data_IF_181797085867
#
_entry.id   IF_181797085867
#
_cell.length_a   1.000
_cell.length_b   1.000
_cell.length_c   1.000
_cell.angle_alpha   90.00
_cell.angle_beta   90.00
_cell.angle_gamma   90.00
#
_symmetry.space_group_name_H-M   'P 1'
#
loop_
_entity.id
_entity.type
_entity.pdbx_description
1 polymer ?
#
# COMPACT_ATOMS: atom_id res chain seq x y z
N UNK A 1 -33.09 -5.82 -5.80
CA UNK A 1 -32.21 -5.84 -6.23
C UNK A 1 -31.02 -4.63 -5.98
N UNK A 2 -31.76 -3.39 -5.46
CA UNK A 2 -31.09 -2.61 -4.98
C UNK A 2 -30.17 -2.88 -4.05
N UNK A 3 -30.51 -3.67 -2.92
CA UNK A 3 -29.98 -3.89 -1.90
C UNK A 3 -28.36 -4.29 -2.63
N UNK A 4 -28.44 -5.13 -3.37
CA UNK A 4 -27.63 -6.11 -3.94
C UNK A 4 -26.55 -5.14 -4.52
N UNK A 5 -26.88 -4.17 -5.47
CA UNK A 5 -26.42 -3.31 -5.84
C UNK A 5 -25.28 -2.37 -5.16
N UNK A 6 -26.06 -2.30 -4.17
CA UNK A 6 -25.46 -0.90 -3.31
C UNK A 6 -24.59 -1.91 -2.54
N UNK A 7 -24.34 -3.15 -2.08
CA UNK A 7 -24.00 -4.13 -1.09
C UNK A 7 -22.82 -4.24 -2.46
N UNK A 8 -22.43 -4.71 -3.44
CA UNK A 8 -21.65 -4.48 -4.43
C UNK A 8 -21.13 -3.51 -4.86
N UNK A 9 -21.35 -1.65 -5.42
CA UNK A 9 -20.69 -0.63 -5.12
C UNK A 9 -20.07 -0.54 -3.71
N UNK A 10 -20.42 -0.98 -2.41
CA UNK A 10 -19.43 -0.86 -1.01
C UNK A 10 -18.34 -2.06 -1.31
N UNK A 11 -18.63 -3.31 -1.72
CA UNK A 11 -17.43 -4.61 -1.60
C UNK A 11 -16.48 -3.54 -2.93
N UNK A 12 -16.78 -3.34 -3.92
CA UNK A 12 -16.13 -2.97 -4.41
C UNK A 12 -14.92 -1.28 -4.02
N UNK A 13 -15.71 -0.20 -3.81
CA UNK A 13 -15.19 0.53 -3.09
C UNK A 13 -13.95 0.01 -2.09
N UNK A 14 -14.30 -0.71 -1.02
CA UNK A 14 -13.49 -1.68 -0.15
C UNK A 14 -12.29 -1.90 -0.81
N UNK A 15 -12.28 -2.56 -1.97
CA UNK A 15 -10.58 -3.09 -2.78
C UNK A 15 -10.41 -1.84 -3.16
N UNK A 16 -11.17 -1.32 -3.71
CA UNK A 16 -10.03 0.63 -4.26
C UNK A 16 -9.73 1.04 -3.15
N UNK A 17 -10.06 0.95 -1.67
CA UNK A 17 -9.37 1.90 -0.86
C UNK A 17 -8.28 1.07 -0.21
N UNK A 18 -8.65 -0.59 -0.01
CA UNK A 18 -7.24 -1.17 0.21
C UNK A 18 -6.10 -1.34 -0.33
N UNK A 19 -6.79 -1.34 -2.06
CA UNK A 19 -5.64 -1.17 -3.08
C UNK A 19 -4.66 0.46 -2.81
N UNK A 20 -5.35 1.28 -2.86
CA UNK A 20 -5.04 2.50 -2.24
C UNK A 20 -3.78 2.45 -1.02
N UNK A 21 -4.45 2.06 0.17
CA UNK A 21 -3.66 1.41 0.96
C UNK A 21 -2.34 0.82 0.90
N UNK A 22 -2.37 -0.01 0.28
CA UNK A 22 -1.40 -0.89 0.16
C UNK A 22 -0.05 -0.32 -1.09
N UNK A 23 -0.78 0.68 -2.00
CA UNK A 23 -0.14 1.57 -2.80
C UNK A 23 1.10 2.42 -1.66
N UNK A 24 0.28 2.71 -0.69
CA UNK A 24 1.06 4.26 0.19
C UNK A 24 2.09 3.24 1.38
N UNK A 25 2.19 1.64 1.36
CA UNK A 25 2.42 1.68 2.08
C UNK A 25 2.14 0.53 2.89
N UNK A 26 0.86 0.58 3.15
CA UNK A 26 0.45 -0.16 4.51
C UNK A 26 0.02 -1.63 3.62
N UNK A 27 1.01 -2.52 3.47
CA UNK A 27 1.15 -3.74 3.01
C UNK A 27 0.35 -4.74 3.31
N UNK A 28 -0.19 -4.83 4.75
CA UNK A 28 -0.90 -5.68 5.59
C UNK A 28 -1.79 -6.09 4.97
N UNK A 29 -2.45 -4.77 4.32
CA UNK A 29 -3.77 -5.05 3.67
C UNK A 29 -3.89 -6.05 2.09
N UNK A 30 -2.61 -6.72 2.11
CA UNK A 30 -2.29 -7.78 0.86
C UNK A 30 -2.51 -8.87 0.90
N UNK A 31 -2.55 -9.26 2.64
CA UNK A 31 -3.12 -10.25 3.65
C UNK A 31 -4.54 -10.59 4.18
N UNK A 32 -4.87 -8.76 4.14
CA UNK A 32 -6.31 -8.73 4.54
C UNK A 32 -7.63 -9.58 3.43
N UNK A 33 -8.45 -10.49 4.51
CA UNK A 33 -9.44 -11.27 4.29
C UNK A 33 -10.58 -11.25 5.38
N UNK A 34 -11.97 -10.64 5.59
CA UNK A 34 -13.06 -10.57 6.01
C UNK A 34 -13.85 -11.04 5.09
N UNK A 35 -14.72 -12.16 6.61
CA UNK A 35 -16.34 -12.36 6.12
C UNK A 35 -17.23 -12.03 6.20
N UNK A 36 -17.85 -10.62 5.39
CA UNK A 36 -18.89 -9.88 5.71
C UNK A 36 -20.56 -10.38 5.30
N UNK A 37 -21.22 -10.25 6.61
CA UNK A 37 -22.47 -10.60 5.92
C UNK A 37 -23.54 -9.09 6.54
N UNK A 38 -24.00 -8.85 5.34
CA UNK A 38 -25.15 -7.63 5.78
C UNK A 38 -24.67 -6.41 5.38
N UNK A 39 -25.24 -5.43 4.78
CA UNK A 39 -24.75 -3.93 4.50
C UNK A 39 -24.20 -3.08 5.50
N UNK A 40 -24.92 -3.43 6.51
CA UNK A 40 -24.53 -2.81 7.99
C UNK A 40 -22.95 -2.50 8.22
N UNK A 41 -22.27 -3.95 7.71
CA UNK A 41 -20.94 -4.95 8.02
C UNK A 41 -20.45 -4.21 7.11
N UNK A 42 -20.50 -4.27 6.03
CA UNK A 42 -20.08 -3.78 4.52
C UNK A 42 -19.78 -2.04 4.93
N UNK A 43 -20.47 -1.43 5.09
CA UNK A 43 -20.35 0.12 5.62
C UNK A 43 -19.62 0.47 6.59
N UNK A 44 -19.73 -0.53 7.90
CA UNK A 44 -18.58 -0.02 8.66
C UNK A 44 -16.91 -0.58 8.58
N UNK A 45 -17.12 -1.12 7.77
CA UNK A 45 -15.76 -1.58 7.39
C UNK A 45 -15.42 -0.50 6.58
N UNK A 46 -15.96 0.05 5.41
CA UNK A 46 -16.15 0.99 4.20
C UNK A 46 -15.45 2.88 4.64
N UNK A 47 -16.20 2.64 6.30
CA UNK A 47 -15.76 4.02 6.97
C UNK A 47 -15.00 3.50 7.46
N UNK A 48 -14.24 2.74 7.88
CA UNK A 48 -13.29 2.37 8.91
C UNK A 48 -11.96 2.82 7.66
N UNK A 49 -11.68 1.59 7.07
CA UNK A 49 -10.84 1.94 5.94
C UNK A 49 -10.99 3.50 5.31
N UNK A 50 -12.14 4.15 5.01
CA UNK A 50 -11.88 5.56 4.49
C UNK A 50 -10.99 6.59 5.27
N UNK A 51 -11.41 6.26 7.24
CA UNK A 51 -11.02 7.29 7.68
C UNK A 51 -9.38 6.73 8.03
N UNK A 52 -8.84 5.55 7.85
CA UNK A 52 -7.46 5.21 7.82
C UNK A 52 -7.00 5.74 6.37
N UNK A 53 -7.29 5.33 5.63
CA UNK A 53 -6.83 6.52 4.06
C UNK A 53 -6.79 7.83 4.51
N UNK A 54 -7.98 8.49 4.66
CA UNK A 54 -8.37 10.17 5.14
C UNK A 54 -6.38 10.12 6.15
N UNK A 55 -6.47 9.95 7.45
CA UNK A 55 -5.09 10.06 8.23
C UNK A 55 -4.19 9.31 7.43
N UNK A 56 -3.96 8.73 6.48
CA UNK A 56 -2.96 8.52 5.88
C UNK A 56 -2.04 9.68 4.87
N UNK A 57 -3.25 10.17 4.55
CA UNK A 57 -3.08 11.58 3.55
C UNK A 57 -2.68 12.89 4.61
N UNK A 58 -3.33 12.87 5.77
CA UNK A 58 -3.01 14.10 6.46
C UNK A 58 -1.87 13.55 7.03
N UNK A 59 -1.45 12.78 7.68
CA UNK A 59 -0.27 12.44 8.53
C UNK A 59 1.24 12.30 7.32
N UNK A 60 0.84 12.05 5.92
CA UNK A 60 1.94 12.61 4.78
C UNK A 60 2.07 14.04 4.80
N UNK A 61 0.89 15.33 5.36
CA UNK A 61 1.31 16.34 5.40
C UNK A 61 1.27 16.77 6.36
N UNK A 62 1.06 16.12 7.80
CA UNK A 62 1.41 16.90 8.80
C UNK A 62 2.59 16.37 9.60
N UNK A 63 3.54 15.46 8.43
CA UNK A 63 4.73 15.15 9.42
C UNK A 63 6.00 16.23 8.96
N UNK A 64 6.00 17.03 8.54
CA UNK A 64 6.42 18.21 8.56
C UNK A 64 5.95 19.32 9.87
N UNK A 65 4.87 19.31 11.03
CA UNK A 65 4.53 19.64 11.47
C UNK A 65 4.28 19.56 13.15
N UNK A 66 4.16 18.40 13.52
CA UNK A 66 3.92 17.58 15.04
C UNK A 66 4.56 16.49 15.53
N UNK A 67 5.66 16.54 16.19
CA UNK A 67 6.28 16.02 16.89
C UNK A 67 5.74 15.41 18.13
N UNK A 68 4.32 14.48 17.95
CA UNK A 68 3.76 13.73 18.88
C UNK A 68 3.95 11.77 19.33
N UNK A 69 4.66 11.56 20.11
CA UNK A 69 5.67 9.78 19.78
C UNK A 69 4.94 9.20 20.04
N UNK A 70 3.56 9.72 20.70
CA UNK A 70 2.35 8.73 21.21
C UNK A 70 1.72 8.05 19.84
N UNK A 71 1.39 9.02 19.10
CA UNK A 71 0.38 8.61 17.88
C UNK A 71 1.68 8.29 16.66
N UNK A 72 2.87 8.48 16.53
CA UNK A 72 4.06 8.00 15.80
C UNK A 72 4.59 6.22 16.32
N UNK A 73 4.17 5.79 17.37
CA UNK A 73 4.79 5.09 17.60
C UNK A 73 3.55 3.38 16.95
N UNK A 74 2.32 4.13 16.97
CA UNK A 74 1.26 2.85 16.98
C UNK A 74 1.48 3.13 15.38
N UNK A 75 1.80 4.12 14.61
CA UNK A 75 1.65 4.19 13.33
C UNK A 75 3.09 3.37 12.83
N UNK A 76 4.19 3.55 13.58
CA UNK A 76 5.74 3.02 12.89
C UNK A 76 5.29 1.85 12.87
N UNK A 77 4.39 0.78 12.76
CA UNK A 77 4.45 -0.55 12.40
C UNK A 77 4.25 -0.50 11.03
N UNK A 78 3.43 0.42 10.48
CA UNK A 78 2.87 0.80 9.10
C UNK A 78 3.78 1.55 8.34
N UNK A 79 4.49 2.24 8.91
CA UNK A 79 6.35 3.20 7.89
C UNK A 79 7.02 2.51 7.63
N UNK A 80 7.00 1.29 6.97
CA UNK A 80 7.82 0.42 6.78
C UNK A 80 8.74 0.95 5.30
N UNK A 81 8.44 1.68 4.61
CA UNK A 81 8.48 2.05 3.62
C UNK A 81 9.69 3.05 3.63
N UNK A 82 9.41 4.24 4.66
CA UNK A 82 9.87 5.48 4.92
C UNK A 82 11.30 4.91 5.86
N UNK A 83 10.81 3.75 6.80
CA UNK A 83 12.24 3.30 7.72
C UNK A 83 13.24 2.78 6.48
N UNK A 84 12.50 1.86 5.62
CA UNK A 84 13.17 1.50 4.78
C UNK A 84 14.44 1.94 3.78
N UNK A 85 13.59 3.59 3.59
CA UNK A 85 13.94 4.78 2.50
C UNK A 85 15.05 5.51 3.87
N UNK A 86 15.17 5.76 4.66
CA UNK A 86 16.12 6.47 5.58
C UNK A 86 17.35 5.47 6.02
N UNK A 87 17.19 3.68 5.91
CA UNK A 87 18.09 3.29 6.06
C UNK A 87 18.78 2.94 4.31
N UNK A 88 18.37 3.35 4.08
CA UNK A 88 18.87 3.17 2.29
C UNK A 88 18.35 4.03 1.09
N UNK A 89 20.06 4.88 0.91
CA UNK A 89 19.45 5.82 0.16
C UNK A 89 19.11 5.45 -1.28
N UNK A 90 19.22 4.44 -1.92
CA UNK A 90 18.35 4.20 -3.33
C UNK A 90 16.85 3.93 -3.07
N UNK A 91 16.68 3.26 -2.25
CA UNK A 91 15.21 2.83 -1.97
C UNK A 91 14.54 4.23 -1.85
N UNK A 92 14.67 5.66 -1.98
CA UNK A 92 14.16 7.01 -2.13
C UNK A 92 14.01 7.35 -3.22
N UNK A 93 14.70 6.66 -4.37
CA UNK A 93 14.03 6.99 -5.80
C UNK A 93 12.91 6.15 -5.85
N UNK A 94 12.45 5.38 -5.59
CA UNK A 94 11.07 4.51 -5.33
C UNK A 94 9.69 4.32 -4.60
N UNK A 95 8.72 4.94 -4.90
CA UNK A 95 7.94 4.96 -4.16
C UNK A 95 7.19 3.62 -3.29
N UNK A 96 6.18 3.82 -2.46
CA UNK A 96 6.02 2.06 -1.99
C UNK A 96 5.56 1.06 -2.86
N UNK A 97 4.96 1.31 -3.92
CA UNK A 97 4.18 0.63 -4.88
C UNK A 97 5.42 -0.07 -5.78
N UNK A 98 6.86 0.96 -6.09
CA UNK A 98 7.92 0.15 -6.68
C UNK A 98 9.07 -0.57 -5.90
N UNK A 99 8.72 -0.08 -4.64
CA UNK A 99 9.87 -1.00 -3.47
C UNK A 99 8.38 -2.62 -3.88
N UNK A 100 7.38 -2.76 -3.31
CA UNK A 100 6.03 -3.64 -2.92
C UNK A 100 6.66 -4.70 -4.48
N UNK A 101 7.02 -4.11 -5.84
CA UNK A 101 6.90 -4.59 -7.25
C UNK A 101 8.47 -5.20 -7.15
N UNK A 102 9.16 -4.80 -6.48
CA UNK A 102 10.78 -5.29 -6.26
C UNK A 102 10.66 -6.79 -5.33
N UNK A 103 9.79 -6.23 -4.12
CA UNK A 103 9.39 -7.44 -2.83
C UNK A 103 9.07 -8.69 -3.62
N UNK A 104 7.74 -8.62 -4.80
CA UNK A 104 7.50 -9.40 -5.72
C UNK A 104 8.01 -10.45 -6.60
N UNK A 105 9.32 -9.41 -7.07
CA UNK A 105 10.05 -10.08 -7.83
C UNK A 105 10.94 -11.19 -7.49
N UNK A 106 11.27 -10.98 -6.01
CA UNK A 106 12.27 -11.80 -5.21
C UNK A 106 11.50 -12.67 -4.72
N UNK A 107 10.82 -12.74 -4.35
CA UNK A 107 9.95 -13.53 -3.55
C UNK A 107 8.82 -14.34 -3.94
N UNK A 108 8.40 -13.99 -5.27
CA UNK A 108 7.39 -15.03 -5.70
C UNK A 108 8.34 -15.95 -6.94
N UNK A 109 7.18 -16.45 -7.64
CA UNK A 109 7.70 -17.27 -8.82
C UNK A 109 7.77 -16.34 -10.07
N UNK A 110 8.94 -16.80 -10.92
CA UNK A 110 9.01 -15.93 -12.17
C UNK A 110 7.54 -15.33 -12.73
N UNK A 111 7.45 -14.36 -12.65
CA UNK A 111 6.46 -13.69 -13.53
C UNK A 111 6.92 -12.61 -14.18
N UNK A 112 6.32 -12.49 -15.66
CA UNK A 112 7.19 -11.68 -16.87
C UNK A 112 6.68 -10.20 -16.67
N UNK A 113 5.66 -9.60 -16.19
CA UNK A 113 4.71 -8.98 -16.12
C UNK A 113 5.91 -8.34 -14.95
N UNK A 114 5.56 -8.74 -13.75
CA UNK A 114 6.58 -7.86 -12.87
C UNK A 114 7.73 -8.03 -13.39
N UNK A 115 8.51 -8.97 -14.24
CA UNK A 115 10.18 -8.63 -14.41
C UNK A 115 10.11 -7.52 -15.34
N UNK A 116 9.36 -7.17 -16.48
CA UNK A 116 9.94 -5.92 -17.13
C UNK A 116 9.26 -4.75 -16.45
N UNK A 117 8.43 -4.88 -14.99
CA UNK A 117 8.56 -3.59 -14.52
C UNK A 117 9.15 -3.30 -13.62
N UNK A 118 10.06 -4.41 -13.16
CA UNK A 118 11.25 -4.00 -12.40
C UNK A 118 13.11 -3.73 -13.12
N UNK A 119 12.64 -4.22 -14.15
CA UNK A 119 13.65 -4.21 -15.24
C UNK A 119 13.93 -2.61 -15.65
N UNK A 120 12.45 -2.17 -16.01
CA UNK A 120 12.20 -0.77 -16.67
C UNK A 120 12.70 -0.16 -14.85
N UNK A 121 12.14 -0.03 -14.31
CA UNK A 121 12.58 0.86 -12.52
C UNK A 121 13.82 0.85 -12.97
N UNK A 122 14.28 -0.13 -12.52
CA UNK A 122 16.27 -0.09 -12.32
C UNK A 122 17.24 0.46 -13.60
N UNK A 123 16.70 0.33 -14.76
CA UNK A 123 17.02 1.19 -16.00
C UNK A 123 17.12 2.60 -15.34
N UNK A 124 16.01 3.10 -15.41
CA UNK A 124 15.80 4.50 -14.61
C UNK A 124 17.00 5.00 -13.75
N UNK A 125 17.36 4.61 -12.52
CA UNK A 125 19.01 4.50 -11.53
C UNK A 125 20.32 4.03 -12.85
N UNK A 126 19.91 3.06 -13.34
CA UNK A 126 21.15 2.21 -14.08
C UNK A 126 21.00 1.76 -15.13
N UNK A 127 20.83 2.73 -16.48
CA UNK A 127 20.53 1.83 -17.70
C UNK A 127 21.49 0.45 -18.20
N UNK A 128 22.66 0.07 -17.49
CA UNK A 128 23.54 -0.75 -17.68
C UNK A 128 22.35 -2.46 -17.13
N UNK A 129 22.37 -1.45 -16.00
CA UNK A 129 21.89 -3.11 -14.74
C UNK A 129 21.11 -4.03 -15.78
N UNK A 130 21.30 -5.11 -14.86
CA UNK A 130 20.06 -5.91 -15.50
C UNK A 130 19.53 -6.69 -14.10
N UNK A 131 18.59 -7.10 -13.99
CA UNK A 131 17.82 -7.71 -12.88
C UNK A 131 18.62 -9.36 -13.36
N UNK A 132 18.82 -10.08 -11.90
CA UNK A 132 19.11 -11.33 -11.84
C UNK A 132 18.52 -12.24 -11.34
N UNK A 133 17.67 -13.30 -11.17
CA UNK A 133 16.67 -14.13 -10.13
C UNK A 133 17.20 -15.72 -10.80
#
# INVERSE_FOLDING_TARGET
MEDFVSQFDIAQNIVNIMNKLTQLGHFGYRKYNESVKGTNRLRLISEKLKKELELCFLINRCYYYFNNLILIISFHRENIVDRAQENCYYLTFYPAKHILAFYDFYTKEKQPHISEICQTLVSFVNRKARLQK
#
